data_IF_024143487381
#
_entry.id   IF_024143487381
#
_cell.length_a   1.000
_cell.length_b   1.000
_cell.length_c   1.000
_cell.angle_alpha   90.00
_cell.angle_beta   90.00
_cell.angle_gamma   90.00
#
_symmetry.space_group_name_H-M   'P 1'
#
loop_
_entity.id
_entity.type
_entity.pdbx_description
1 polymer ?
#
# COMPACT_ATOMS: atom_id res chain seq x y z
N UNK A 1 12.86 0.46 -6.70
CA UNK A 1 12.30 -0.47 -5.35
C UNK A 1 13.61 -0.78 -4.66
N UNK A 2 13.81 -1.06 -3.28
CA UNK A 2 14.81 -1.39 -1.98
C UNK A 2 14.44 -2.75 -2.03
N UNK A 3 15.75 -3.09 -2.45
CA UNK A 3 15.84 -4.85 -1.65
C UNK A 3 16.89 -4.74 -0.61
N UNK A 4 16.58 -5.61 0.24
CA UNK A 4 17.43 -6.61 1.64
C UNK A 4 18.34 -7.21 0.91
N UNK A 5 19.77 -6.89 1.07
CA UNK A 5 20.58 -7.86 0.94
C UNK A 5 21.44 -9.23 1.87
N UNK A 6 21.76 -9.79 1.27
CA UNK A 6 22.40 -10.91 2.43
C UNK A 6 22.83 -10.10 3.32
N UNK A 7 23.47 -9.41 3.68
CA UNK A 7 24.52 -8.51 4.54
C UNK A 7 23.28 -7.13 5.31
N UNK A 8 21.95 -7.71 5.15
CA UNK A 8 20.73 -6.86 5.80
C UNK A 8 20.97 -5.53 5.24
N UNK A 9 21.65 -5.08 4.67
CA UNK A 9 21.58 -3.75 4.03
C UNK A 9 20.16 -3.09 2.92
N UNK A 10 19.74 -2.47 2.84
CA UNK A 10 18.85 -1.86 2.01
C UNK A 10 19.25 -1.31 0.61
N UNK A 11 19.14 -2.19 -0.08
CA UNK A 11 20.08 -1.33 -1.62
C UNK A 11 18.92 -1.10 -2.42
N UNK A 12 19.26 0.11 -3.21
CA UNK A 12 18.27 1.41 -4.07
C UNK A 12 18.35 0.12 -5.25
N UNK A 13 17.55 -0.86 -5.93
CA UNK A 13 17.83 -1.71 -7.20
C UNK A 13 17.74 -0.56 -8.15
N UNK A 14 18.95 -0.62 -9.15
CA UNK A 14 19.11 0.20 -10.29
C UNK A 14 17.97 0.13 -11.41
N UNK A 15 17.17 1.48 -11.28
CA UNK A 15 16.16 1.20 -12.44
C UNK A 15 16.78 1.70 -13.59
N UNK A 16 17.25 0.64 -14.30
CA UNK A 16 16.61 0.62 -16.37
C UNK A 16 15.63 1.47 -15.94
N UNK A 17 15.20 2.19 -16.84
CA UNK A 17 14.32 3.07 -17.41
C UNK A 17 12.84 2.53 -16.98
N UNK A 18 12.63 1.73 -16.97
CA UNK A 18 11.47 0.50 -16.42
C UNK A 18 11.07 0.17 -15.35
N UNK A 19 12.24 0.02 -14.02
CA UNK A 19 11.92 -0.30 -12.63
C UNK A 19 11.61 0.92 -11.91
N UNK A 20 11.40 2.51 -12.30
CA UNK A 20 10.21 3.28 -11.59
C UNK A 20 9.33 2.37 -11.14
N UNK A 21 8.66 2.31 -10.21
CA UNK A 21 7.25 2.15 -9.85
C UNK A 21 6.33 2.28 -10.41
N UNK A 22 6.38 1.97 -11.87
CA UNK A 22 4.70 1.89 -12.19
C UNK A 22 3.77 1.29 -11.68
N UNK A 23 3.19 2.14 -11.20
CA UNK A 23 1.38 1.29 -11.05
C UNK A 23 1.10 0.44 -12.14
N UNK A 24 1.13 -0.76 -12.17
CA UNK A 24 1.01 -1.92 -13.26
C UNK A 24 -0.11 -1.37 -13.75
N UNK A 25 -0.85 -1.06 -13.37
CA UNK A 25 -2.45 -0.60 -14.54
C UNK A 25 -2.72 0.87 -13.82
N UNK A 26 -2.86 1.78 -15.05
CA UNK A 26 -3.60 3.26 -15.08
C UNK A 26 -4.98 3.11 -14.49
N UNK A 27 -6.20 2.19 -14.20
CA UNK A 27 -6.90 1.72 -13.29
C UNK A 27 -6.76 2.20 -11.64
N UNK A 28 -5.23 1.61 -11.48
CA UNK A 28 -5.00 2.30 -9.78
C UNK A 28 -5.06 3.44 -9.44
N UNK A 29 -4.59 4.70 -10.80
CA UNK A 29 -4.44 5.83 -10.49
C UNK A 29 -6.07 6.03 -10.25
N UNK A 30 -6.88 5.85 -10.25
CA UNK A 30 -8.21 6.39 -10.37
C UNK A 30 -9.29 5.74 -9.32
N UNK A 31 -8.63 4.50 -8.78
CA UNK A 31 -9.13 3.87 -7.35
C UNK A 31 -8.61 4.39 -6.58
N UNK A 32 -7.02 5.17 -6.44
CA UNK A 32 -6.32 6.16 -5.60
C UNK A 32 -7.15 7.27 -5.35
N UNK A 33 -7.28 8.01 -6.12
CA UNK A 33 -8.29 9.01 -6.60
C UNK A 33 -9.66 9.09 -5.56
N UNK A 34 -9.83 7.85 -6.03
CA UNK A 34 -11.46 7.75 -5.36
C UNK A 34 -11.47 7.72 -4.19
N UNK A 35 -11.07 6.81 -3.13
CA UNK A 35 -10.44 6.88 -2.13
C UNK A 35 -10.10 8.04 -1.69
N UNK A 36 -9.18 8.68 -1.87
CA UNK A 36 -9.04 10.24 -1.57
C UNK A 36 -10.27 11.03 -1.16
N UNK A 37 -11.01 10.90 -3.00
CA UNK A 37 -11.56 11.64 -2.58
C UNK A 37 -13.12 12.01 -2.16
N UNK A 38 -13.07 10.28 -1.70
CA UNK A 38 -14.34 10.13 -1.24
C UNK A 38 -14.21 10.04 0.29
N UNK A 39 -12.74 10.48 0.53
CA UNK A 39 -11.74 9.60 2.15
C UNK A 39 -12.24 8.52 2.78
N UNK A 40 -12.25 7.41 2.05
CA UNK A 40 -12.43 5.74 2.28
C UNK A 40 -11.25 5.49 3.25
N UNK A 41 -10.22 6.42 2.78
CA UNK A 41 -9.31 6.15 3.61
C UNK A 41 -9.43 6.06 5.08
N UNK A 42 -10.23 6.69 5.68
CA UNK A 42 -10.38 6.96 7.23
C UNK A 42 -11.05 5.69 7.37
N UNK A 43 -11.99 4.69 6.88
CA UNK A 43 -12.26 3.36 6.94
C UNK A 43 -11.46 2.56 7.07
N UNK A 44 -9.91 2.48 6.44
CA UNK A 44 -8.91 1.76 6.58
C UNK A 44 -8.37 1.65 7.76
N UNK A 45 -8.76 0.43 8.70
CA UNK A 45 -8.01 -0.31 9.80
C UNK A 45 -6.41 -0.61 9.06
N UNK A 46 -5.68 -0.55 10.44
CA UNK A 46 -4.04 -0.49 10.29
C UNK A 46 -4.02 -1.56 11.59
N UNK A 47 -3.19 -2.20 11.53
CA UNK A 47 -2.86 -3.20 12.92
C UNK A 47 -2.72 -2.58 14.25
N UNK A 48 -2.15 -0.72 14.40
CA UNK A 48 -2.64 0.09 15.39
C UNK A 48 -3.64 -0.16 16.10
N UNK A 49 -4.81 0.28 15.10
CA UNK A 49 -6.30 0.42 15.47
C UNK A 49 -6.93 -0.68 15.86
N UNK A 50 -6.47 -1.82 15.59
CA UNK A 50 -6.41 -3.45 15.72
C UNK A 50 -6.34 -3.59 17.22
N UNK A 51 -4.96 -2.97 17.67
CA UNK A 51 -4.32 -3.40 19.03
C UNK A 51 -5.44 -2.48 19.74
N UNK A 52 -5.64 -1.35 19.68
CA UNK A 52 -6.74 -0.39 20.32
C UNK A 52 -8.02 -0.88 20.45
N UNK A 53 -8.66 -1.56 19.67
CA UNK A 53 -9.83 -2.24 19.47
C UNK A 53 -9.25 -3.56 18.46
N UNK A 54 -9.40 -4.74 19.01
CA UNK A 54 -9.07 -6.35 18.75
C UNK A 54 -10.48 -6.53 17.79
N UNK A 55 -11.82 -5.90 17.90
CA UNK A 55 -12.72 -6.24 16.57
C UNK A 55 -12.84 -4.87 15.88
N UNK A 56 -11.79 -4.65 15.20
CA UNK A 56 -11.28 -4.38 13.67
C UNK A 56 -10.58 -5.08 13.09
N UNK A 57 -11.06 -5.25 11.76
CA UNK A 57 -10.28 -6.39 10.70
C UNK A 57 -9.16 -5.31 10.20
N UNK A 58 -8.29 -5.68 10.72
CA UNK A 58 -6.96 -4.78 9.91
C UNK A 58 -6.72 -5.79 8.47
N UNK A 59 -7.15 -6.62 8.47
CA UNK A 59 -7.27 -7.28 6.85
C UNK A 59 -8.19 -6.83 6.00
N UNK A 60 -8.95 -5.61 6.26
CA UNK A 60 -10.10 -4.92 5.87
C UNK A 60 -10.80 -5.44 4.94
N UNK A 61 -11.81 -6.61 4.73
CA UNK A 61 -12.32 -7.39 3.82
C UNK A 61 -13.06 -6.33 3.36
N UNK A 62 -13.30 -6.04 1.74
CA UNK A 62 -14.17 -5.45 0.99
C UNK A 62 -12.82 -4.27 0.42
N UNK A 63 -12.09 -4.16 0.36
CA UNK A 63 -11.39 -2.82 0.18
C UNK A 63 -11.14 -2.58 -0.94
N UNK A 64 -11.17 -3.63 -1.85
CA UNK A 64 -11.57 -3.89 -3.40
C UNK A 64 -12.62 -4.11 -4.02
N UNK A 65 -13.92 -4.01 -2.67
CA UNK A 65 -15.33 -4.47 -3.36
C UNK A 65 -16.15 -3.32 -4.59
#
# INVERSE_FOLDING_TARGET
LYVRDASKNWKLVQSDANNRFSLKEPSANLILLDYISSEKYRDIVDFDDHLDDISKDWLNPGLFN
#
